data_IF_187720326740
#
_entry.id   IF_187720326740
#
_cell.length_a   1.000
_cell.length_b   1.000
_cell.length_c   1.000
_cell.angle_alpha   90.00
_cell.angle_beta   90.00
_cell.angle_gamma   90.00
#
_symmetry.space_group_name_H-M   'P 1'
#
loop_
_entity.id
_entity.type
_entity.pdbx_description
1 polymer ?
#
# COMPACT_ATOMS: atom_id res chain seq x y z
N UNK A 1 6.63 13.43 20.32
CA UNK A 1 5.17 12.82 20.32
C UNK A 1 5.29 12.16 18.80
N UNK A 2 5.50 10.60 18.97
CA UNK A 2 5.30 10.19 17.45
C UNK A 2 4.02 9.51 17.34
N UNK A 3 4.03 10.55 16.35
CA UNK A 3 2.09 10.46 15.54
C UNK A 3 2.31 8.99 14.92
N UNK A 4 1.22 8.81 15.04
CA UNK A 4 0.84 7.19 14.51
C UNK A 4 -0.16 7.73 13.35
N UNK A 5 0.63 6.91 12.24
CA UNK A 5 -0.06 7.16 10.78
C UNK A 5 -0.98 5.75 10.05
N UNK A 6 -1.95 5.33 9.39
CA UNK A 6 -2.16 4.96 8.66
C UNK A 6 -1.22 4.50 7.34
N UNK A 7 -1.13 3.00 7.56
CA UNK A 7 -0.62 2.64 6.08
C UNK A 7 -1.48 2.16 4.88
N UNK A 8 -1.60 2.90 4.20
CA UNK A 8 -2.87 2.58 3.16
C UNK A 8 -2.35 2.23 1.68
N UNK A 9 -2.26 1.54 0.88
CA UNK A 9 -1.92 1.35 -0.69
C UNK A 9 -2.92 0.78 -1.31
N UNK A 10 -2.77 1.78 -2.37
CA UNK A 10 -3.66 1.36 -3.77
C UNK A 10 -2.96 0.93 -4.54
N UNK A 11 -3.89 0.25 -5.24
CA UNK A 11 -3.50 -0.28 -7.13
C UNK A 11 -4.37 0.79 -8.02
N UNK A 12 -3.21 1.56 -8.32
CA UNK A 12 -4.04 2.82 -9.67
C UNK A 12 -4.38 2.05 -10.47
N UNK A 13 -4.41 0.95 -11.04
CA UNK A 13 -4.58 0.17 -12.59
C UNK A 13 -6.24 0.18 -11.69
N UNK A 14 -6.45 -0.70 -10.87
CA UNK A 14 -7.72 -0.88 -10.66
C UNK A 14 -8.68 -0.09 -9.66
N UNK A 15 -8.32 0.72 -9.69
CA UNK A 15 -8.58 1.92 -8.12
C UNK A 15 -9.18 1.60 -7.24
N UNK A 16 -8.47 0.56 -6.54
CA UNK A 16 -8.44 -0.32 -5.21
C UNK A 16 -7.84 0.41 -4.37
N UNK A 17 -8.27 -0.03 -3.04
CA UNK A 17 -7.21 0.48 -2.11
C UNK A 17 -7.13 -0.43 -0.63
N UNK A 18 -6.43 -0.12 -0.01
CA UNK A 18 -6.42 -1.46 1.37
C UNK A 18 -5.55 -0.48 2.61
N UNK A 19 -6.20 -0.51 4.02
CA UNK A 19 -5.68 0.09 4.74
C UNK A 19 -5.02 -1.15 5.55
N UNK A 20 -3.63 -0.99 5.36
CA UNK A 20 -2.73 -2.34 6.02
C UNK A 20 -2.61 -2.10 7.58
N UNK A 21 -2.60 -1.15 8.17
CA UNK A 21 -2.30 -0.89 9.72
C UNK A 21 -2.01 0.66 9.92
N UNK A 22 -1.68 0.40 11.32
CA UNK A 22 -1.33 1.89 11.68
C UNK A 22 0.43 1.50 12.29
N UNK A 23 1.07 2.02 12.14
CA UNK A 23 2.69 2.49 12.05
C UNK A 23 3.15 3.58 12.28
N UNK A 24 4.46 3.63 13.58
CA UNK A 24 4.81 4.65 14.14
C UNK A 24 6.21 4.76 12.73
N UNK A 25 6.44 4.05 12.38
CA UNK A 25 7.56 4.00 11.32
C UNK A 25 7.27 3.29 10.05
N UNK A 26 7.52 4.27 8.67
CA UNK A 26 6.64 3.87 7.52
C UNK A 26 7.66 3.56 6.83
N UNK A 27 8.79 3.33 7.29
CA UNK A 27 10.17 3.33 5.87
C UNK A 27 10.08 1.60 5.35
N UNK A 28 9.39 0.51 6.35
CA UNK A 28 9.04 -0.75 5.41
C UNK A 28 7.86 -0.46 4.43
N UNK A 29 6.37 -0.06 4.78
CA UNK A 29 6.14 0.28 3.96
C UNK A 29 6.38 0.87 2.70
N UNK A 30 6.86 2.46 2.48
CA UNK A 30 7.42 2.96 2.13
C UNK A 30 8.30 2.33 0.82
N UNK A 31 9.13 1.34 1.19
CA UNK A 31 9.96 0.74 0.63
C UNK A 31 9.78 -0.04 -0.01
N UNK A 32 8.67 -0.73 0.41
CA UNK A 32 7.61 -1.66 -0.50
C UNK A 32 6.96 -1.68 -1.58
N UNK A 33 6.29 -0.14 -1.25
CA UNK A 33 5.65 0.62 -2.54
C UNK A 33 6.48 0.97 -3.68
N UNK A 34 7.85 1.30 -3.35
CA UNK A 34 8.88 1.65 -3.89
C UNK A 34 9.59 0.85 -4.83
N UNK A 35 9.67 -0.64 -4.28
CA UNK A 35 10.27 -1.60 -5.16
C UNK A 35 8.79 -1.74 -6.40
N UNK A 36 7.39 -1.87 -5.47
CA UNK A 36 6.29 -2.70 -6.83
C UNK A 36 6.66 -1.68 -7.83
N UNK A 37 6.78 -0.20 -7.87
CA UNK A 37 6.43 0.89 -8.53
C UNK A 37 8.18 0.58 -9.60
N UNK A 38 9.42 0.59 -8.94
CA UNK A 38 10.60 0.10 -9.54
C UNK A 38 10.32 -0.97 -10.83
N UNK A 39 9.47 -2.05 -10.32
CA UNK A 39 9.12 -3.13 -10.99
C UNK A 39 7.50 -3.49 -11.82
N UNK A 40 7.60 -1.58 -11.76
CA UNK A 40 6.51 -1.82 -13.27
C UNK A 40 5.14 -1.53 -12.65
N UNK A 41 5.22 -1.85 -11.76
CA UNK A 41 3.10 -2.08 -11.02
C UNK A 41 2.87 -0.43 -10.55
N UNK A 42 1.56 -0.41 -11.07
CA UNK A 42 0.86 0.55 -11.09
C UNK A 42 0.76 0.87 -9.77
N UNK A 43 1.14 1.28 -8.82
CA UNK A 43 0.66 1.33 -7.22
C UNK A 43 1.22 2.79 -6.50
N UNK A 44 0.28 3.10 -5.48
CA UNK A 44 1.13 4.16 -4.84
C UNK A 44 0.87 3.70 -3.22
N UNK A 45 1.39 4.55 -2.22
CA UNK A 45 1.37 4.48 -0.88
C UNK A 45 1.07 5.75 -0.27
N UNK A 46 0.36 5.80 0.44
CA UNK A 46 -0.12 7.10 1.58
C UNK A 46 -0.24 6.87 2.56
N UNK A 47 0.46 7.46 4.03
CA UNK A 47 0.65 7.62 5.25
C UNK A 47 -0.12 8.81 6.22
N UNK A 48 -1.67 8.47 5.78
CA UNK A 48 -1.87 9.50 6.60
C UNK A 48 -1.94 9.93 8.18
N UNK A 49 -1.57 10.85 8.98
CA UNK A 49 -1.54 10.81 10.67
C UNK A 49 -2.90 10.59 10.93
N UNK A 50 -2.79 9.80 11.63
CA UNK A 50 -4.12 9.58 12.92
C UNK A 50 -4.62 11.15 13.45
N UNK A 51 -5.30 11.49 13.01
CA UNK A 51 -6.45 12.37 14.08
C UNK A 51 -7.73 11.82 14.73
N UNK A 52 -8.25 12.93 15.20
CA UNK A 52 -9.42 12.60 15.72
C UNK A 52 -10.50 12.04 14.41
N UNK A 53 -10.53 12.60 13.03
CA UNK A 53 -11.55 12.28 12.44
C UNK A 53 -11.22 10.86 11.62
N UNK A 54 -9.93 10.31 11.49
CA UNK A 54 -9.98 9.14 10.91
C UNK A 54 -9.29 8.00 12.12
N UNK A 55 -9.49 8.39 13.15
CA UNK A 55 -9.14 7.44 14.25
C UNK A 55 -9.36 5.79 13.85
N UNK A 56 -10.84 5.73 13.65
CA UNK A 56 -11.16 4.08 13.58
C UNK A 56 -10.90 3.32 11.82
N UNK A 57 -10.26 2.39 11.45
CA UNK A 57 -9.96 2.11 10.01
C UNK A 57 -11.52 2.23 9.05
N UNK A 58 -12.65 1.88 8.98
CA UNK A 58 -13.57 2.01 8.94
C UNK A 58 -14.25 3.52 8.24
N UNK A 59 -13.46 4.31 9.16
CA UNK A 59 -13.74 5.68 8.44
C UNK A 59 -12.76 6.42 7.08
N UNK A 60 -12.11 6.20 7.23
CA UNK A 60 -11.02 6.09 6.11
C UNK A 60 -11.87 5.69 4.62
N UNK A 61 -11.76 6.46 4.50
CA UNK A 61 -11.98 6.99 2.58
C UNK A 61 -11.17 7.00 1.89
N UNK A 62 -11.05 6.75 0.34
CA UNK A 62 -10.04 6.97 -0.35
C UNK A 62 -10.79 7.49 -1.72
N UNK A 63 -10.83 8.78 -1.78
CA UNK A 63 -12.18 9.26 -3.03
C UNK A 63 -11.40 8.53 -4.58
N UNK A 64 -12.45 7.95 -4.97
CA UNK A 64 -12.34 7.15 -6.63
C UNK A 64 -11.69 5.75 -6.28
N UNK A 65 -11.40 5.19 -5.25
CA UNK A 65 -10.77 3.66 -5.13
C UNK A 65 -11.91 3.15 -3.78
N UNK A 66 -12.06 1.89 -4.43
CA UNK A 66 -12.34 0.40 -4.06
C UNK A 66 -12.15 0.35 -3.62
N UNK A 67 -12.22 -0.25 -1.99
CA UNK A 67 -11.50 -0.96 -0.79
C UNK A 67 -11.89 -2.80 -1.36
N UNK A 68 -10.54 -3.13 -1.33
CA UNK A 68 -10.43 -4.35 -1.71
C UNK A 68 -9.28 -5.31 0.03
N UNK A 69 -10.11 -5.98 0.26
CA UNK A 69 -9.72 -7.16 1.28
C UNK A 69 -8.58 -7.86 0.88
N UNK A 70 -7.42 -7.68 1.44
CA UNK A 70 -6.02 -8.98 0.46
C UNK A 70 -5.28 -8.09 -0.47
N UNK A 71 -5.55 -6.50 -0.91
CA UNK A 71 -4.73 -5.89 -1.63
C UNK A 71 -3.08 -6.39 -1.39
N UNK A 72 -3.00 -5.58 -0.47
CA UNK A 72 -1.74 -5.95 -0.40
C UNK A 72 -0.73 -7.37 -0.54
N UNK A 73 -1.56 -7.86 -0.09
CA UNK A 73 -1.40 -9.91 -0.36
C UNK A 73 -1.21 -9.72 -1.69
N UNK A 74 -2.16 -9.39 -2.79
CA UNK A 74 -2.09 -9.28 -3.88
C UNK A 74 -0.97 -9.10 -4.83
N UNK A 75 -1.06 -7.85 -4.08
CA UNK A 75 0.50 -6.53 -4.89
C UNK A 75 1.83 -7.28 -4.52
N UNK A 76 1.88 -8.21 -3.42
CA UNK A 76 2.98 -8.51 -3.12
C UNK A 76 3.05 -9.88 -3.56
N UNK A 77 2.38 -10.87 -3.79
CA UNK A 77 2.49 -12.07 -4.86
C UNK A 77 2.74 -11.54 -6.56
N UNK A 78 1.98 -10.19 -6.78
CA UNK A 78 2.63 -9.73 -8.20
C UNK A 78 4.14 -9.53 -8.46
N UNK A 79 4.43 -8.62 -7.28
CA UNK A 79 5.68 -8.12 -6.97
C UNK A 79 6.82 -9.29 -7.00
N UNK A 80 6.33 -10.85 -6.40
CA UNK A 80 6.97 -11.31 -6.09
C UNK A 80 7.69 -11.81 -7.81
N UNK A 81 6.06 -12.57 -8.17
CA UNK A 81 6.09 -13.00 -10.08
C UNK A 81 6.81 -12.12 -10.77
N UNK A 82 6.85 -10.91 -10.62
CA UNK A 82 7.52 -9.81 -11.55
C UNK A 82 9.40 -10.23 -11.31
N UNK A 83 9.48 -10.15 -10.17
CA UNK A 83 10.84 -10.26 -9.74
C UNK A 83 11.75 -11.67 -9.86
N UNK A 84 10.89 -12.44 -9.61
CA UNK A 84 11.33 -13.74 -10.13
C UNK A 84 11.40 -13.91 -10.97
N UNK A 85 10.58 -13.72 -12.56
CA UNK A 85 10.26 -13.98 -13.94
C UNK A 85 11.79 -12.97 -14.43
N UNK A 86 12.00 -12.62 -13.35
CA UNK A 86 13.02 -11.44 -14.00
C UNK A 86 14.62 -12.06 -13.62
N UNK A 87 14.66 -12.68 -13.02
CA UNK A 87 16.05 -13.75 -12.75
C UNK A 87 15.70 -14.70 -13.47
N UNK A 88 15.02 -15.10 -14.43
CA UNK A 88 15.10 -16.21 -14.79
C UNK A 88 15.43 -16.09 -16.63
N UNK A 89 15.20 -14.77 -17.33
CA UNK A 89 15.23 -14.06 -18.02
C UNK A 89 16.91 -13.40 -18.27
N UNK A 90 17.59 -13.49 -17.27
CA UNK A 90 19.24 -13.42 -17.47
C UNK A 90 20.30 -14.45 -17.09
#
# INVERSE_FOLDING_TARGET
>A
MYSKSWLIIKDDSKRTFEICGQETNTNYFTNNVYGMQKAGMNVSGITPSLTNKNSSKELVKVPGYTLEVGLEKRLAEEYRKITMGAIEDW
#
